data_IF_963270386421
#
_entry.id   IF_963270386421
#
_cell.length_a   1.000
_cell.length_b   1.000
_cell.length_c   1.000
_cell.angle_alpha   90.00
_cell.angle_beta   90.00
_cell.angle_gamma   90.00
#
_symmetry.space_group_name_H-M   'P 1'
#
loop_
_entity.id
_entity.type
_entity.pdbx_description
1 polymer ?
2 non-polymer ?
3 non-polymer ?
4 water ?
#
# COMPACT_ATOMS: atom_id res chain seq x y z
N UNK A 9 -24.78 -15.42 -15.22
CA UNK A 9 -23.57 -16.10 -14.66
C UNK A 9 -22.96 -17.23 -15.52
N UNK A 10 -21.85 -16.89 -16.18
CA UNK A 10 -20.95 -17.82 -16.88
C UNK A 10 -19.93 -18.33 -15.87
N UNK A 11 -20.28 -18.25 -14.60
CA UNK A 11 -19.28 -18.25 -13.53
C UNK A 11 -18.96 -19.66 -13.01
N UNK A 12 -17.72 -19.85 -12.53
CA UNK A 12 -17.30 -21.17 -12.03
C UNK A 12 -18.23 -21.66 -10.94
N UNK A 13 -18.31 -22.98 -10.78
CA UNK A 13 -19.19 -23.59 -9.80
C UNK A 13 -18.97 -22.93 -8.43
N UNK A 14 -20.05 -22.38 -7.89
CA UNK A 14 -20.03 -21.88 -6.52
C UNK A 14 -19.52 -20.48 -6.25
N UNK A 15 -19.35 -19.65 -7.28
CA UNK A 15 -18.90 -18.28 -7.04
C UNK A 15 -20.05 -17.48 -6.47
N UNK A 16 -19.73 -16.44 -5.71
CA UNK A 16 -20.71 -15.60 -5.05
C UNK A 16 -20.69 -14.19 -5.60
N UNK A 17 -21.81 -13.77 -6.15
CA UNK A 17 -22.00 -12.42 -6.72
C UNK A 17 -22.98 -11.55 -5.92
N UNK A 18 -22.54 -10.34 -5.57
CA UNK A 18 -23.42 -9.30 -5.03
C UNK A 18 -23.21 -8.09 -5.95
N UNK A 19 -24.29 -7.60 -6.55
CA UNK A 19 -24.22 -6.60 -7.61
C UNK A 19 -25.30 -5.55 -7.50
N UNK A 20 -24.92 -4.29 -7.69
CA UNK A 20 -25.88 -3.19 -7.67
C UNK A 20 -25.47 -2.15 -8.71
N UNK A 21 -26.45 -1.68 -9.48
CA UNK A 21 -26.23 -0.70 -10.55
C UNK A 21 -27.34 0.32 -10.44
N UNK A 22 -26.97 1.59 -10.41
CA UNK A 22 -27.93 2.62 -10.06
C UNK A 22 -27.53 3.90 -10.73
N UNK A 23 -28.49 4.52 -11.42
CA UNK A 23 -28.28 5.87 -11.98
C UNK A 23 -27.75 6.87 -10.94
N UNK A 24 -26.80 7.70 -11.33
CA UNK A 24 -26.31 8.75 -10.43
C UNK A 24 -27.46 9.67 -10.03
N UNK A 25 -27.69 9.79 -8.72
CA UNK A 25 -28.70 10.68 -8.19
C UNK A 25 -30.08 10.06 -8.07
N UNK A 26 -30.26 8.85 -8.60
CA UNK A 26 -31.51 8.12 -8.49
C UNK A 26 -31.64 7.42 -7.14
N UNK A 27 -32.88 7.20 -6.69
CA UNK A 27 -33.12 6.61 -5.36
C UNK A 27 -33.34 5.10 -5.39
N UNK A 28 -33.64 4.56 -6.57
CA UNK A 28 -33.77 3.11 -6.76
C UNK A 28 -32.79 2.55 -7.82
N UNK A 29 -32.23 1.36 -7.57
CA UNK A 29 -31.30 0.74 -8.51
C UNK A 29 -31.94 0.14 -9.76
N UNK A 30 -31.20 0.11 -10.86
CA UNK A 30 -31.62 -0.58 -12.04
C UNK A 30 -31.35 -2.07 -11.93
N UNK A 31 -30.17 -2.43 -11.42
CA UNK A 31 -29.87 -3.84 -11.13
C UNK A 31 -29.60 -3.99 -9.63
N UNK A 32 -30.30 -4.93 -8.99
CA UNK A 32 -30.11 -5.17 -7.58
C UNK A 32 -30.06 -6.66 -7.28
N UNK A 33 -28.86 -7.20 -7.13
CA UNK A 33 -28.69 -8.62 -6.89
C UNK A 33 -27.87 -8.84 -5.64
N UNK A 34 -28.54 -9.25 -4.58
CA UNK A 34 -27.92 -9.42 -3.27
C UNK A 34 -27.09 -8.20 -2.84
N UNK A 35 -27.62 -6.99 -3.07
CA UNK A 35 -26.86 -5.74 -2.87
C UNK A 35 -26.66 -5.42 -1.40
N UNK A 36 -27.47 -6.03 -0.55
CA UNK A 36 -27.35 -5.82 0.87
C UNK A 36 -26.40 -6.78 1.56
N UNK A 37 -25.93 -7.78 0.83
CA UNK A 37 -25.12 -8.86 1.41
C UNK A 37 -23.68 -8.38 1.58
N UNK A 38 -23.12 -8.53 2.76
CA UNK A 38 -21.73 -8.13 3.05
C UNK A 38 -20.75 -8.95 2.27
N UNK A 39 -19.66 -8.32 1.81
CA UNK A 39 -18.66 -9.03 1.06
C UNK A 39 -17.26 -8.49 1.31
N UNK A 40 -16.27 -9.27 0.90
CA UNK A 40 -14.87 -8.81 0.92
C UNK A 40 -14.66 -7.78 -0.21
N UNK A 41 -14.31 -6.54 0.10
CA UNK A 41 -14.15 -5.52 -0.93
C UNK A 41 -12.81 -5.59 -1.66
N UNK A 42 -11.81 -6.21 -1.04
CA UNK A 42 -10.46 -6.21 -1.61
C UNK A 42 -10.08 -4.76 -1.93
N UNK A 43 -9.31 -4.50 -2.99
CA UNK A 43 -8.82 -3.12 -3.24
C UNK A 43 -9.88 -2.04 -3.57
N UNK A 44 -11.17 -2.40 -3.67
CA UNK A 44 -12.17 -1.32 -3.84
C UNK A 44 -12.26 -0.49 -2.56
N UNK A 45 -11.70 -1.02 -1.46
CA UNK A 45 -11.62 -0.30 -0.19
C UNK A 45 -10.93 1.06 -0.41
N UNK A 46 -10.02 1.11 -1.38
CA UNK A 46 -9.24 2.31 -1.72
C UNK A 46 -10.12 3.51 -2.13
N UNK A 47 -11.33 3.21 -2.65
CA UNK A 47 -12.30 4.28 -2.98
C UNK A 47 -12.69 5.04 -1.68
N UNK A 48 -13.00 4.27 -0.64
CA UNK A 48 -13.32 4.86 0.64
C UNK A 48 -12.15 5.62 1.28
N UNK A 49 -10.98 5.01 1.22
CA UNK A 49 -9.72 5.62 1.71
C UNK A 49 -9.46 6.95 1.02
N UNK A 50 -9.53 6.97 -0.32
CA UNK A 50 -9.32 8.22 -1.08
C UNK A 50 -10.35 9.30 -0.67
N UNK A 51 -11.62 8.93 -0.54
CA UNK A 51 -12.63 9.98 -0.17
C UNK A 51 -12.37 10.49 1.24
N UNK A 52 -12.20 9.60 2.22
CA UNK A 52 -11.93 10.07 3.58
C UNK A 52 -10.66 10.90 3.66
N UNK A 53 -9.66 10.56 2.86
CA UNK A 53 -8.37 11.28 2.86
C UNK A 53 -8.56 12.70 2.34
N UNK A 54 -9.35 12.82 1.27
CA UNK A 54 -9.56 14.13 0.66
C UNK A 54 -10.32 15.02 1.62
N UNK A 55 -11.32 14.43 2.29
CA UNK A 55 -12.08 15.19 3.24
C UNK A 55 -11.24 15.58 4.45
N UNK A 56 -10.49 14.63 5.01
CA UNK A 56 -9.75 14.91 6.26
C UNK A 56 -8.45 15.72 6.05
N UNK A 57 -7.64 15.27 5.10
CA UNK A 57 -6.32 15.84 4.85
C UNK A 57 -6.33 16.91 3.75
N UNK A 58 -7.27 16.81 2.82
CA UNK A 58 -7.32 17.71 1.65
C UNK A 58 -6.34 17.40 0.53
N UNK A 59 -6.60 17.93 -0.67
CA UNK A 59 -5.78 17.62 -1.84
C UNK A 59 -4.33 18.08 -1.79
N UNK A 60 -4.03 19.03 -0.91
CA UNK A 60 -2.72 19.65 -0.85
C UNK A 60 -1.90 19.13 0.32
N UNK A 61 -2.43 18.16 1.06
CA UNK A 61 -1.61 17.55 2.14
C UNK A 61 -0.34 16.95 1.56
N UNK A 62 0.78 17.09 2.28
CA UNK A 62 2.01 16.42 1.89
C UNK A 62 2.58 15.66 3.06
N UNK A 63 3.11 14.46 2.81
CA UNK A 63 3.86 13.76 3.84
C UNK A 63 5.16 14.54 4.06
N UNK A 64 5.68 14.53 5.27
CA UNK A 64 6.98 15.18 5.48
C UNK A 64 7.96 14.38 6.36
N UNK A 65 9.24 14.52 6.05
CA UNK A 65 10.33 13.91 6.79
C UNK A 65 11.29 15.05 7.11
N UNK A 66 11.86 15.05 8.31
CA UNK A 66 12.80 16.12 8.67
C UNK A 66 14.03 15.57 9.39
N UNK A 67 15.13 16.31 9.29
CA UNK A 67 16.23 16.16 10.25
C UNK A 67 16.16 17.35 11.19
N UNK A 68 16.20 17.08 12.48
CA UNK A 68 16.04 18.12 13.48
C UNK A 68 17.21 18.09 14.43
N UNK A 69 17.61 19.25 14.94
CA UNK A 69 18.64 19.24 15.96
C UNK A 69 18.03 19.67 17.27
N UNK A 70 18.38 18.92 18.30
CA UNK A 70 18.09 19.29 19.66
C UNK A 70 19.41 19.55 20.41
N UNK A 71 19.74 20.84 20.59
CA UNK A 71 21.00 21.28 21.22
C UNK A 71 21.71 22.36 20.42
N UNK A 72 22.76 22.95 21.02
CA UNK A 72 23.56 23.98 20.33
C UNK A 72 24.67 23.41 19.46
N UNK A 73 24.95 24.08 18.34
CA UNK A 73 26.08 23.70 17.47
C UNK A 73 27.29 24.57 17.83
N UNK A 74 28.33 23.96 18.38
CA UNK A 74 29.55 24.72 18.72
C UNK A 74 30.75 24.20 17.97
N UNK A 75 31.30 25.06 17.12
CA UNK A 75 32.47 24.72 16.31
C UNK A 75 32.22 23.49 15.42
N UNK A 76 31.01 23.43 14.85
CA UNK A 76 30.60 22.31 13.99
C UNK A 76 30.15 21.07 14.72
N UNK A 77 30.11 21.14 16.05
CA UNK A 77 29.76 20.01 16.89
C UNK A 77 28.36 20.28 17.42
N UNK A 78 27.43 19.39 17.10
CA UNK A 78 26.12 19.43 17.74
C UNK A 78 26.24 18.86 19.15
N UNK A 79 25.90 19.69 20.14
CA UNK A 79 25.93 19.30 21.54
C UNK A 79 24.52 18.84 21.90
N UNK A 80 24.22 17.58 21.58
CA UNK A 80 22.84 17.11 21.65
C UNK A 80 22.54 16.06 20.59
N UNK A 81 21.27 15.84 20.33
CA UNK A 81 20.88 14.73 19.46
C UNK A 81 20.49 15.14 18.07
N UNK A 82 20.80 14.30 17.09
CA UNK A 82 20.21 14.46 15.76
C UNK A 82 18.97 13.58 15.75
N UNK A 83 17.83 14.15 15.35
CA UNK A 83 16.56 13.43 15.27
C UNK A 83 16.13 13.35 13.80
N UNK A 84 15.92 12.13 13.30
CA UNK A 84 15.39 11.93 11.98
C UNK A 84 13.89 11.59 12.16
N UNK A 85 13.02 12.56 11.91
CA UNK A 85 11.60 12.38 12.18
C UNK A 85 10.90 11.92 10.90
N UNK A 86 10.55 10.64 10.86
CA UNK A 86 9.85 10.07 9.71
C UNK A 86 8.38 10.36 9.78
N UNK A 87 7.73 10.36 8.62
CA UNK A 87 6.35 10.84 8.58
C UNK A 87 5.47 9.98 7.71
N UNK A 88 5.88 8.71 7.50
CA UNK A 88 5.11 7.72 6.72
C UNK A 88 5.00 8.09 5.25
N UNK A 89 5.95 8.89 4.74
CA UNK A 89 5.95 9.21 3.32
C UNK A 89 6.23 7.90 2.53
N UNK A 90 5.26 7.43 1.73
CA UNK A 90 5.44 6.18 0.97
C UNK A 90 6.41 6.34 -0.20
N UNK A 91 6.77 7.59 -0.51
CA UNK A 91 7.59 7.84 -1.70
C UNK A 91 9.01 8.28 -1.38
N UNK A 92 9.38 8.24 -0.09
CA UNK A 92 10.73 8.61 0.30
C UNK A 92 11.74 7.67 -0.29
N UNK A 93 12.88 8.23 -0.74
CA UNK A 93 13.91 7.45 -1.39
C UNK A 93 15.27 7.62 -0.72
N UNK A 94 16.18 6.69 -0.97
CA UNK A 94 17.55 6.76 -0.42
C UNK A 94 18.17 8.13 -0.70
N UNK A 95 18.02 8.60 -1.93
CA UNK A 95 18.54 9.92 -2.32
C UNK A 95 18.00 11.05 -1.47
N UNK A 96 16.75 10.93 -1.04
CA UNK A 96 16.21 11.94 -0.16
C UNK A 96 17.00 12.00 1.15
N UNK A 97 17.34 10.84 1.71
CA UNK A 97 18.16 10.78 2.94
C UNK A 97 19.52 11.44 2.69
N UNK A 98 20.11 11.07 1.56
CA UNK A 98 21.44 11.55 1.23
C UNK A 98 21.43 13.07 1.11
N UNK A 99 20.41 13.61 0.44
CA UNK A 99 20.24 15.08 0.29
C UNK A 99 19.99 15.82 1.60
N UNK A 100 19.13 15.28 2.46
CA UNK A 100 18.89 15.87 3.78
C UNK A 100 20.20 15.87 4.60
N UNK A 101 20.98 14.79 4.52
CA UNK A 101 22.26 14.76 5.23
C UNK A 101 23.22 15.81 4.63
N UNK A 102 23.22 15.95 3.30
CA UNK A 102 24.08 16.94 2.63
C UNK A 102 23.74 18.31 3.15
N UNK A 103 22.45 18.55 3.40
CA UNK A 103 21.96 19.83 3.90
C UNK A 103 22.40 20.06 5.36
N UNK A 104 22.32 19.00 6.15
CA UNK A 104 22.80 19.04 7.52
C UNK A 104 24.27 19.48 7.60
N UNK A 105 25.12 18.79 6.83
CA UNK A 105 26.56 19.10 6.71
C UNK A 105 26.73 20.59 6.32
N UNK A 106 26.07 21.01 5.24
CA UNK A 106 26.18 22.40 4.74
C UNK A 106 25.74 23.44 5.76
N UNK A 107 24.78 23.10 6.60
CA UNK A 107 24.34 23.96 7.69
C UNK A 107 25.40 24.16 8.80
N UNK A 108 26.51 23.43 8.76
CA UNK A 108 27.57 23.58 9.79
C UNK A 108 27.82 22.44 10.77
N UNK A 109 27.09 21.32 10.64
CA UNK A 109 27.24 20.18 11.55
C UNK A 109 28.18 19.14 10.94
N UNK A 110 29.30 18.89 11.62
CA UNK A 110 30.28 17.93 11.17
C UNK A 110 30.37 16.78 12.15
N UNK A 111 29.79 16.97 13.33
CA UNK A 111 29.96 16.03 14.42
C UNK A 111 28.79 16.18 15.35
N UNK A 112 28.32 15.04 15.88
CA UNK A 112 27.21 14.98 16.81
C UNK A 112 27.71 14.39 18.11
N UNK A 113 27.69 15.22 19.15
CA UNK A 113 28.06 14.79 20.49
C UNK A 113 26.79 14.35 21.16
N UNK A 114 26.36 13.14 20.84
CA UNK A 114 25.06 12.66 21.26
C UNK A 114 24.63 11.50 20.38
N UNK A 115 23.33 11.24 20.40
CA UNK A 115 22.69 10.10 19.74
C UNK A 115 22.07 10.48 18.40
N UNK A 116 21.80 9.48 17.54
CA UNK A 116 21.02 9.70 16.31
C UNK A 116 19.70 8.97 16.54
N UNK A 117 18.61 9.72 16.56
CA UNK A 117 17.28 9.17 16.92
C UNK A 117 16.46 8.94 15.67
N UNK A 118 15.93 7.74 15.52
CA UNK A 118 15.03 7.39 14.42
C UNK A 118 13.63 7.51 14.99
N UNK A 119 12.97 8.62 14.67
CA UNK A 119 11.72 8.99 15.31
C UNK A 119 10.53 8.56 14.44
N UNK A 120 9.71 7.64 14.97
CA UNK A 120 8.52 7.10 14.29
C UNK A 120 7.25 7.38 15.08
N UNK A 121 7.32 8.37 15.97
CA UNK A 121 6.24 8.70 16.90
C UNK A 121 4.92 9.14 16.22
N UNK A 122 4.98 9.47 14.92
CA UNK A 122 3.76 9.79 14.15
C UNK A 122 2.73 8.66 14.20
N UNK A 123 3.23 7.43 14.34
CA UNK A 123 2.43 6.20 14.40
C UNK A 123 2.76 5.45 15.66
N UNK A 124 1.86 4.54 16.07
CA UNK A 124 2.12 3.58 17.13
C UNK A 124 1.49 2.24 16.82
N UNK A 125 1.82 1.29 17.68
CA UNK A 125 1.33 -0.07 17.59
C UNK A 125 1.87 -0.70 16.32
N UNK A 126 1.30 -1.83 15.91
CA UNK A 126 1.84 -2.66 14.83
C UNK A 126 1.75 -1.95 13.48
N UNK A 127 2.77 -2.18 12.65
CA UNK A 127 2.76 -1.67 11.25
C UNK A 127 2.01 -2.58 10.29
N UNK A 128 1.27 -3.56 10.82
CA UNK A 128 0.55 -4.53 10.00
C UNK A 128 -0.88 -4.52 10.50
N UNK A 129 -1.85 -4.43 9.58
CA UNK A 129 -3.26 -4.32 9.95
C UNK A 129 -3.83 -5.67 10.39
N UNK A 130 -4.90 -5.67 11.21
CA UNK A 130 -5.54 -6.95 11.57
C UNK A 130 -6.06 -7.67 10.31
N UNK A 131 -5.86 -8.99 10.20
CA UNK A 131 -6.50 -9.72 9.11
C UNK A 131 -5.61 -9.92 7.91
N UNK A 132 -4.37 -9.41 7.97
CA UNK A 132 -3.43 -9.62 6.88
C UNK A 132 -2.82 -11.01 7.03
N UNK A 133 -2.89 -11.86 6.00
CA UNK A 133 -2.32 -13.22 6.08
C UNK A 133 -0.82 -13.13 6.37
N UNK A 134 -0.35 -13.90 7.35
CA UNK A 134 1.08 -13.86 7.73
C UNK A 134 1.97 -14.20 6.53
N UNK A 135 1.51 -15.08 5.66
CA UNK A 135 2.41 -15.69 4.65
C UNK A 135 2.82 -14.72 3.55
N UNK A 136 2.03 -13.67 3.39
CA UNK A 136 2.34 -12.70 2.33
C UNK A 136 3.17 -11.54 2.88
N UNK A 137 3.49 -11.55 4.18
CA UNK A 137 4.17 -10.38 4.78
C UNK A 137 5.58 -10.11 4.23
N UNK A 138 6.19 -11.11 3.61
CA UNK A 138 7.54 -10.92 3.05
C UNK A 138 7.47 -10.53 1.56
N UNK A 139 6.28 -10.53 0.99
CA UNK A 139 6.10 -10.04 -0.36
C UNK A 139 5.92 -8.53 -0.40
N UNK A 140 6.48 -7.90 -1.44
CA UNK A 140 6.43 -6.43 -1.47
C UNK A 140 5.02 -5.83 -1.46
N UNK A 141 4.05 -6.50 -2.04
CA UNK A 141 2.70 -5.93 -2.07
C UNK A 141 2.09 -5.82 -0.68
N UNK A 142 2.65 -6.59 0.25
CA UNK A 142 2.17 -6.60 1.63
C UNK A 142 3.25 -6.06 2.58
N UNK A 143 4.22 -5.30 2.05
CA UNK A 143 5.25 -4.75 2.96
C UNK A 143 4.59 -3.90 4.05
N UNK A 144 4.95 -4.14 5.32
CA UNK A 144 4.42 -3.33 6.42
C UNK A 144 4.59 -1.79 6.15
N UNK A 145 3.50 -1.04 6.01
CA UNK A 145 3.55 0.42 5.69
C UNK A 145 3.88 1.23 6.92
N UNK A 146 5.13 1.17 7.34
CA UNK A 146 5.57 1.77 8.58
C UNK A 146 5.74 3.27 8.46
N UNK A 147 6.01 3.94 9.59
CA UNK A 147 6.26 5.40 9.55
C UNK A 147 7.59 5.64 8.85
N UNK A 148 8.51 4.68 8.96
CA UNK A 148 9.82 4.79 8.29
C UNK A 148 9.89 3.95 7.03
N UNK A 149 9.76 4.61 5.86
CA UNK A 149 9.81 3.95 4.54
C UNK A 149 10.95 4.52 3.70
N UNK A 150 11.74 3.66 3.07
CA UNK A 150 12.74 4.13 2.12
C UNK A 150 12.70 3.20 0.96
N UNK A 151 12.46 3.72 -0.25
CA UNK A 151 12.39 2.90 -1.46
C UNK A 151 11.40 1.77 -1.30
N UNK A 152 10.25 2.17 -0.76
CA UNK A 152 9.07 1.33 -0.60
C UNK A 152 9.29 0.13 0.33
N UNK A 153 10.41 0.13 1.07
CA UNK A 153 10.70 -0.97 2.00
C UNK A 153 10.67 -2.30 1.28
N UNK A 154 11.24 -2.34 0.08
CA UNK A 154 11.27 -3.53 -0.74
C UNK A 154 12.68 -3.61 -1.32
N UNK A 155 13.28 -4.81 -1.35
CA UNK A 155 14.61 -4.93 -1.86
C UNK A 155 14.68 -6.23 -2.64
N UNK A 156 15.68 -6.37 -3.50
CA UNK A 156 15.78 -7.59 -4.30
C UNK A 156 17.11 -8.29 -4.09
N UNK A 157 17.11 -9.54 -4.49
CA UNK A 157 18.09 -10.51 -4.15
C UNK A 157 18.17 -11.45 -5.36
N UNK A 158 19.34 -12.05 -5.61
CA UNK A 158 19.47 -13.09 -6.64
C UNK A 158 19.84 -14.40 -5.99
N UNK A 159 19.09 -15.46 -6.30
CA UNK A 159 19.40 -16.78 -5.77
C UNK A 159 20.05 -17.69 -6.84
N UNK A 160 21.27 -18.13 -6.57
CA UNK A 160 22.04 -18.97 -7.51
C UNK A 160 22.07 -20.38 -7.02
N UNK A 161 21.68 -21.34 -7.87
CA UNK A 161 21.94 -22.75 -7.56
C UNK A 161 23.45 -23.00 -7.50
N UNK A 162 23.87 -23.95 -6.66
CA UNK A 162 25.28 -24.38 -6.62
C UNK A 162 25.60 -25.31 -7.79
N UNK A 163 26.82 -25.17 -8.36
CA UNK A 163 27.28 -26.09 -9.42
C UNK A 163 27.20 -27.57 -9.04
N UNK A 164 27.56 -27.91 -7.80
CA UNK A 164 27.37 -29.25 -7.26
C UNK A 164 26.05 -29.37 -6.48
N UNK A 165 25.09 -30.16 -6.99
CA UNK A 165 23.87 -30.47 -6.23
C UNK A 165 24.21 -31.11 -4.89
N UNK A 166 23.46 -30.74 -3.84
CA UNK A 166 23.84 -31.09 -2.47
C UNK A 166 24.54 -29.92 -1.78
N UNK A 167 25.10 -29.02 -2.57
CA UNK A 167 25.70 -27.80 -2.05
C UNK A 167 24.70 -26.64 -1.90
N UNK A 168 25.02 -25.75 -0.97
CA UNK A 168 24.20 -24.58 -0.64
C UNK A 168 24.01 -23.67 -1.87
N UNK A 169 22.75 -23.37 -2.20
CA UNK A 169 22.44 -22.28 -3.13
C UNK A 169 22.91 -20.97 -2.47
N UNK A 170 23.37 -20.01 -3.27
CA UNK A 170 23.93 -18.80 -2.70
C UNK A 170 23.24 -17.51 -3.11
N UNK A 171 23.32 -16.53 -2.22
CA UNK A 171 22.54 -15.30 -2.36
C UNK A 171 23.40 -14.11 -2.73
N UNK A 172 23.06 -13.44 -3.82
CA UNK A 172 23.66 -12.14 -4.08
C UNK A 172 22.67 -11.01 -3.80
N UNK A 173 23.14 -10.02 -3.03
CA UNK A 173 22.36 -8.82 -2.72
C UNK A 173 23.25 -7.57 -2.83
N UNK A 174 22.72 -6.50 -3.41
CA UNK A 174 23.40 -5.22 -3.51
C UNK A 174 23.83 -4.72 -2.13
N UNK A 175 25.06 -4.21 -2.06
CA UNK A 175 25.71 -3.95 -0.80
C UNK A 175 25.07 -2.79 -0.07
N UNK A 176 24.33 -1.96 -0.78
CA UNK A 176 23.76 -0.83 -0.08
C UNK A 176 22.55 -1.21 0.76
N UNK A 177 21.81 -2.27 0.36
CA UNK A 177 20.63 -2.76 1.11
C UNK A 177 21.07 -3.27 2.48
N UNK A 178 20.69 -2.57 3.54
CA UNK A 178 21.01 -2.99 4.88
C UNK A 178 20.07 -4.10 5.39
N UNK A 179 20.25 -5.27 4.81
CA UNK A 179 19.57 -6.47 5.24
C UNK A 179 20.64 -7.54 5.44
N UNK A 180 20.29 -8.60 6.17
CA UNK A 180 21.20 -9.72 6.34
C UNK A 180 20.60 -11.01 5.79
N UNK A 181 21.24 -11.56 4.75
CA UNK A 181 20.76 -12.77 4.09
C UNK A 181 21.57 -14.01 4.49
N UNK A 182 20.85 -15.11 4.78
CA UNK A 182 21.46 -16.43 5.03
C UNK A 182 20.80 -17.43 4.08
N UNK A 183 21.58 -18.35 3.53
CA UNK A 183 21.01 -19.42 2.73
C UNK A 183 21.21 -20.77 3.40
N UNK A 184 20.10 -21.51 3.58
CA UNK A 184 20.13 -22.90 4.00
C UNK A 184 19.45 -23.74 2.89
N UNK A 185 19.54 -23.24 1.67
CA UNK A 185 18.87 -23.83 0.52
C UNK A 185 19.78 -24.90 -0.08
N UNK A 186 19.23 -26.11 -0.25
CA UNK A 186 19.97 -27.22 -0.87
C UNK A 186 19.68 -27.19 -2.34
N UNK A 187 20.73 -27.34 -3.15
CA UNK A 187 20.58 -27.40 -4.58
C UNK A 187 20.26 -28.83 -5.00
N UNK A 188 19.19 -28.99 -5.78
CA UNK A 188 18.76 -30.33 -6.19
C UNK A 188 19.25 -30.72 -7.58
N UNK A 189 19.60 -32.00 -7.73
CA UNK A 189 19.77 -32.61 -9.06
C UNK A 189 18.51 -32.35 -9.89
N UNK A 190 18.66 -31.59 -10.97
CA UNK A 190 17.52 -31.00 -11.73
C UNK A 190 16.44 -31.96 -12.30
N UNK A 191 16.44 -33.22 -11.83
CA UNK A 191 15.35 -34.15 -12.09
C UNK A 191 14.60 -34.65 -10.86
N UNK A 192 15.33 -35.35 -9.98
CA UNK A 192 14.74 -36.18 -8.89
C UNK A 192 13.78 -35.48 -7.92
N UNK A 193 12.97 -36.27 -7.24
CA UNK A 193 11.66 -35.81 -6.71
C UNK A 193 11.61 -35.50 -5.20
N UNK A 194 12.70 -34.91 -4.71
CA UNK A 194 12.58 -34.00 -3.58
C UNK A 194 11.93 -32.73 -4.11
N UNK A 195 12.00 -32.54 -5.43
CA UNK A 195 11.49 -31.32 -6.02
C UNK A 195 9.98 -31.11 -5.85
N UNK A 196 9.23 -32.20 -5.68
CA UNK A 196 7.77 -32.11 -5.65
C UNK A 196 7.23 -31.40 -4.40
N UNK A 197 7.64 -31.88 -3.22
CA UNK A 197 7.13 -31.29 -1.98
C UNK A 197 8.15 -30.56 -1.14
N UNK A 198 9.36 -30.35 -1.67
CA UNK A 198 10.34 -29.54 -0.94
C UNK A 198 10.12 -28.11 -1.33
N UNK A 199 9.74 -27.28 -0.36
CA UNK A 199 9.42 -25.89 -0.64
C UNK A 199 10.70 -25.05 -0.63
N UNK A 200 10.64 -23.90 -1.32
CA UNK A 200 11.62 -22.82 -1.18
C UNK A 200 10.96 -21.73 -0.37
N UNK A 201 11.52 -21.45 0.81
CA UNK A 201 10.85 -20.56 1.78
C UNK A 201 11.71 -19.36 2.17
N UNK A 202 11.06 -18.27 2.56
CA UNK A 202 11.78 -17.18 3.18
C UNK A 202 11.31 -17.08 4.62
N UNK A 203 12.27 -16.99 5.53
CA UNK A 203 11.94 -16.86 6.94
C UNK A 203 12.59 -15.59 7.47
N UNK A 204 11.75 -14.59 7.79
CA UNK A 204 12.26 -13.33 8.33
C UNK A 204 12.60 -13.48 9.80
N UNK A 205 13.67 -12.79 10.19
CA UNK A 205 14.09 -12.68 11.58
C UNK A 205 14.20 -11.24 11.98
N UNK A 206 14.64 -11.02 13.22
CA UNK A 206 14.77 -9.67 13.77
C UNK A 206 15.85 -8.89 13.00
N UNK A 207 15.73 -7.56 13.01
CA UNK A 207 16.74 -6.66 12.47
C UNK A 207 17.00 -6.95 10.99
N UNK A 208 15.92 -7.22 10.27
CA UNK A 208 15.96 -7.39 8.83
C UNK A 208 16.89 -8.50 8.37
N UNK A 209 16.91 -9.59 9.17
CA UNK A 209 17.53 -10.85 8.73
C UNK A 209 16.54 -11.66 7.95
N UNK A 210 17.01 -12.36 6.90
CA UNK A 210 16.16 -13.26 6.15
C UNK A 210 16.95 -14.51 5.90
N UNK A 211 16.32 -15.66 6.14
CA UNK A 211 16.94 -16.94 5.85
C UNK A 211 16.10 -17.62 4.79
N UNK A 212 16.76 -18.00 3.70
CA UNK A 212 16.15 -18.85 2.67
C UNK A 212 16.39 -20.30 3.08
N UNK A 213 15.35 -21.12 2.99
CA UNK A 213 15.41 -22.53 3.40
C UNK A 213 14.75 -23.39 2.34
N UNK A 214 15.01 -24.70 2.39
CA UNK A 214 14.34 -25.63 1.48
C UNK A 214 15.23 -26.06 0.35
N UNK A 215 14.65 -26.20 -0.83
CA UNK A 215 15.35 -26.73 -2.01
C UNK A 215 15.22 -25.84 -3.23
N UNK A 216 16.25 -25.86 -4.06
CA UNK A 216 16.19 -25.16 -5.34
C UNK A 216 16.73 -26.11 -6.43
N UNK A 217 15.92 -26.38 -7.45
CA UNK A 217 16.37 -27.19 -8.60
C UNK A 217 17.47 -26.45 -9.34
N UNK A 218 18.48 -27.17 -9.83
CA UNK A 218 19.52 -26.53 -10.64
C UNK A 218 18.93 -25.70 -11.78
N UNK A 219 19.43 -24.49 -11.92
CA UNK A 219 19.03 -23.59 -13.00
C UNK A 219 20.28 -22.92 -13.55
N UNK A 220 20.24 -22.56 -14.82
CA UNK A 220 21.37 -21.94 -15.51
C UNK A 220 21.45 -20.48 -15.13
N UNK A 221 20.29 -19.91 -14.82
CA UNK A 221 20.15 -18.50 -14.48
C UNK A 221 19.75 -18.36 -13.01
N UNK A 222 20.12 -17.26 -12.34
CA UNK A 222 19.73 -17.08 -10.94
C UNK A 222 18.26 -16.69 -10.79
N UNK A 223 17.65 -17.12 -9.69
CA UNK A 223 16.27 -16.78 -9.40
C UNK A 223 16.20 -15.39 -8.77
N UNK A 224 15.52 -14.46 -9.43
CA UNK A 224 15.31 -13.12 -8.88
C UNK A 224 14.16 -13.18 -7.86
N UNK A 225 14.36 -12.55 -6.69
CA UNK A 225 13.38 -12.53 -5.60
C UNK A 225 13.30 -11.13 -5.05
N UNK A 226 12.10 -10.65 -4.74
CA UNK A 226 11.96 -9.34 -4.11
C UNK A 226 11.25 -9.59 -2.80
N UNK A 227 11.75 -8.97 -1.72
CA UNK A 227 11.19 -9.14 -0.37
C UNK A 227 10.86 -7.82 0.30
N UNK A 228 9.91 -7.89 1.24
CA UNK A 228 9.53 -6.76 2.06
C UNK A 228 10.36 -6.63 3.34
N UNK A 229 10.82 -5.40 3.58
CA UNK A 229 11.49 -5.04 4.86
C UNK A 229 10.46 -5.15 5.99
N UNK A 230 10.81 -5.92 7.03
CA UNK A 230 9.96 -6.07 8.19
C UNK A 230 10.17 -4.99 9.26
N UNK A 231 11.38 -4.45 9.39
CA UNK A 231 11.65 -3.48 10.43
C UNK A 231 12.11 -2.17 9.74
N UNK A 232 11.16 -1.37 9.29
CA UNK A 232 11.50 -0.12 8.58
C UNK A 232 12.37 0.85 9.38
N UNK A 233 12.09 1.01 10.68
CA UNK A 233 12.91 1.89 11.51
C UNK A 233 14.39 1.53 11.47
N UNK A 234 14.71 0.23 11.60
CA UNK A 234 16.11 -0.25 11.58
C UNK A 234 16.74 -0.06 10.23
N UNK A 235 15.93 -0.25 9.19
CA UNK A 235 16.38 -0.17 7.83
C UNK A 235 16.73 1.27 7.50
N UNK A 236 15.78 2.16 7.81
CA UNK A 236 15.92 3.62 7.57
C UNK A 236 17.11 4.14 8.41
N UNK A 237 17.23 3.63 9.64
CA UNK A 237 18.39 4.01 10.47
C UNK A 237 19.75 3.60 9.89
N UNK A 238 19.83 2.38 9.37
CA UNK A 238 21.07 1.92 8.78
C UNK A 238 21.39 2.77 7.55
N UNK A 239 20.36 3.13 6.76
CA UNK A 239 20.62 3.99 5.57
C UNK A 239 21.09 5.36 6.04
N UNK A 240 20.43 5.88 7.05
CA UNK A 240 20.86 7.18 7.58
C UNK A 240 22.32 7.12 8.08
N UNK A 241 22.67 6.07 8.82
CA UNK A 241 24.02 5.88 9.38
C UNK A 241 25.04 5.86 8.25
N UNK A 242 24.75 5.10 7.21
CA UNK A 242 25.62 5.05 6.06
C UNK A 242 25.79 6.44 5.44
N UNK A 243 24.69 7.17 5.20
CA UNK A 243 24.77 8.50 4.56
C UNK A 243 25.53 9.51 5.43
N UNK A 244 25.35 9.43 6.74
CA UNK A 244 26.13 10.29 7.66
C UNK A 244 27.60 10.00 7.51
N UNK A 245 27.98 8.73 7.54
CA UNK A 245 29.39 8.38 7.45
C UNK A 245 30.02 8.83 6.12
N UNK A 246 29.24 8.71 5.03
CA UNK A 246 29.76 9.07 3.71
C UNK A 246 30.02 10.56 3.63
N UNK A 247 29.19 11.33 4.31
CA UNK A 247 29.26 12.80 4.30
C UNK A 247 30.28 13.30 5.34
N UNK A 248 30.94 12.37 6.02
CA UNK A 248 31.99 12.70 6.98
C UNK A 248 31.51 13.12 8.34
N UNK A 249 30.20 13.01 8.62
CA UNK A 249 29.65 13.40 9.93
C UNK A 249 29.88 12.27 10.94
N UNK A 250 30.52 12.56 12.08
CA UNK A 250 30.73 11.51 13.08
C UNK A 250 29.75 11.69 14.26
N UNK A 251 29.56 10.64 15.05
CA UNK A 251 28.76 10.75 16.28
C UNK A 251 29.28 9.82 17.37
N UNK A 252 29.06 10.21 18.60
CA UNK A 252 29.64 9.52 19.75
C UNK A 252 28.67 8.57 20.39
N UNK A 253 27.37 8.77 20.13
CA UNK A 253 26.33 7.97 20.76
C UNK A 253 26.01 6.76 19.92
N UNK A 254 24.74 6.35 19.91
CA UNK A 254 24.32 5.26 19.04
C UNK A 254 23.01 5.63 18.33
N UNK A 255 22.57 4.76 17.43
CA UNK A 255 21.26 4.92 16.80
C UNK A 255 20.22 4.34 17.70
N UNK A 256 19.23 5.15 18.06
CA UNK A 256 18.15 4.76 18.97
C UNK A 256 16.80 5.05 18.34
N UNK A 257 15.80 4.22 18.64
CA UNK A 257 14.44 4.50 18.17
C UNK A 257 13.77 5.48 19.12
N UNK A 258 13.07 6.47 18.57
CA UNK A 258 12.25 7.40 19.36
C UNK A 258 10.77 7.16 19.01
N UNK A 259 10.02 6.55 19.92
CA UNK A 259 8.60 6.22 19.67
C UNK A 259 7.56 7.12 20.38
N UNK A 260 7.97 7.88 21.39
CA UNK A 260 7.00 8.67 22.16
C UNK A 260 6.89 10.06 21.56
N UNK A 261 5.70 10.63 21.56
CA UNK A 261 5.49 11.97 21.03
C UNK A 261 6.37 12.98 21.79
N UNK A 262 6.91 13.94 21.06
CA UNK A 262 7.95 14.84 21.57
C UNK A 262 7.94 16.14 20.78
N UNK A 263 8.35 17.24 21.42
CA UNK A 263 8.43 18.52 20.73
C UNK A 263 9.53 18.50 19.68
N UNK A 264 9.23 19.02 18.49
CA UNK A 264 10.21 19.09 17.42
C UNK A 264 11.41 19.94 17.78
N UNK A 265 12.56 19.57 17.25
CA UNK A 265 13.74 20.42 17.37
C UNK A 265 13.72 21.42 16.24
N UNK A 266 14.88 22.02 15.99
CA UNK A 266 15.07 22.89 14.85
C UNK A 266 15.20 22.04 13.60
N UNK A 267 14.34 22.26 12.62
CA UNK A 267 14.39 21.56 11.34
C UNK A 267 15.53 22.09 10.50
N UNK A 268 16.55 21.27 10.29
CA UNK A 268 17.71 21.67 9.49
C UNK A 268 17.58 21.19 8.07
N UNK A 269 16.84 20.09 7.87
CA UNK A 269 16.60 19.58 6.53
C UNK A 269 15.20 18.96 6.49
N UNK A 270 14.54 19.01 5.33
CA UNK A 270 13.24 18.35 5.16
C UNK A 270 12.98 17.86 3.75
N UNK A 271 12.00 16.97 3.62
CA UNK A 271 11.50 16.55 2.32
C UNK A 271 10.02 16.39 2.46
N UNK A 272 9.27 16.94 1.50
CA UNK A 272 7.82 16.72 1.42
C UNK A 272 7.45 15.96 0.16
N UNK A 273 6.44 15.10 0.28
CA UNK A 273 6.00 14.33 -0.86
C UNK A 273 5.30 15.25 -1.82
N UNK A 274 5.00 14.74 -3.01
CA UNK A 274 4.00 15.32 -3.90
C UNK A 274 2.66 15.55 -3.13
N UNK A 275 1.80 16.44 -3.62
CA UNK A 275 0.50 16.66 -2.99
C UNK A 275 -0.36 15.40 -2.92
N UNK A 276 -1.21 15.33 -1.90
CA UNK A 276 -2.05 14.15 -1.67
C UNK A 276 -2.91 13.79 -2.90
N UNK A 277 -3.47 14.79 -3.57
CA UNK A 277 -4.30 14.45 -4.73
C UNK A 277 -3.50 13.67 -5.76
N UNK A 278 -2.22 14.05 -5.93
CA UNK A 278 -1.35 13.38 -6.87
C UNK A 278 -1.07 11.95 -6.43
N UNK A 279 -0.79 11.78 -5.13
CA UNK A 279 -0.54 10.45 -4.53
C UNK A 279 -1.77 9.57 -4.60
N UNK A 280 -2.94 10.13 -4.28
CA UNK A 280 -4.20 9.36 -4.41
C UNK A 280 -4.49 8.92 -5.85
N UNK A 281 -4.09 9.76 -6.81
CA UNK A 281 -4.23 9.38 -8.21
C UNK A 281 -3.37 8.16 -8.57
N UNK A 282 -2.08 8.15 -8.22
CA UNK A 282 -1.26 6.95 -8.35
C UNK A 282 -1.94 5.78 -7.65
N UNK A 283 -2.42 6.03 -6.43
CA UNK A 283 -3.01 4.98 -5.60
C UNK A 283 -4.18 4.30 -6.30
N UNK A 284 -5.08 5.11 -6.86
CA UNK A 284 -6.27 4.57 -7.52
C UNK A 284 -5.98 4.02 -8.89
N UNK A 285 -5.03 4.62 -9.62
CA UNK A 285 -4.70 4.13 -10.94
C UNK A 285 -4.01 2.76 -10.87
N UNK A 286 -3.08 2.62 -9.90
CA UNK A 286 -2.21 1.45 -9.82
C UNK A 286 -2.59 0.48 -8.70
N UNK A 287 -3.53 0.87 -7.85
CA UNK A 287 -3.94 0.10 -6.65
C UNK A 287 -2.79 -0.05 -5.68
N UNK A 288 -2.19 1.08 -5.31
CA UNK A 288 -0.97 1.11 -4.52
C UNK A 288 -1.30 0.92 -3.05
N UNK A 289 -1.11 -0.31 -2.58
CA UNK A 289 -1.39 -0.62 -1.19
C UNK A 289 -0.64 0.27 -0.19
N UNK A 290 0.59 0.64 -0.52
CA UNK A 290 1.45 1.32 0.48
C UNK A 290 0.95 2.77 0.64
N UNK A 291 0.56 3.37 -0.49
CA UNK A 291 0.02 4.71 -0.40
C UNK A 291 -1.31 4.64 0.37
N UNK A 292 -2.16 3.66 0.03
CA UNK A 292 -3.46 3.56 0.73
C UNK A 292 -3.27 3.41 2.23
N UNK A 293 -2.30 2.58 2.65
CA UNK A 293 -2.18 2.29 4.07
C UNK A 293 -1.46 3.33 4.92
N UNK A 294 -0.50 4.06 4.33
CA UNK A 294 0.11 5.20 5.04
C UNK A 294 -0.90 6.32 5.14
N UNK A 295 -1.68 6.54 4.06
CA UNK A 295 -2.78 7.53 4.13
C UNK A 295 -3.73 7.15 5.24
N UNK A 296 -4.12 5.86 5.28
CA UNK A 296 -5.13 5.37 6.25
C UNK A 296 -4.72 5.69 7.69
N UNK A 297 -3.49 5.35 8.08
CA UNK A 297 -3.11 5.64 9.47
C UNK A 297 -2.90 7.15 9.68
N UNK A 298 -2.55 7.88 8.61
CA UNK A 298 -2.44 9.35 8.72
C UNK A 298 -3.80 10.00 9.03
N UNK A 299 -4.86 9.46 8.42
CA UNK A 299 -6.20 9.99 8.64
C UNK A 299 -6.56 9.98 10.15
N UNK A 300 -6.34 8.84 10.78
CA UNK A 300 -6.60 8.72 12.21
C UNK A 300 -5.77 9.64 13.08
N UNK A 301 -4.50 9.77 12.74
CA UNK A 301 -3.57 10.68 13.42
C UNK A 301 -4.06 12.12 13.34
N UNK A 302 -4.38 12.57 12.14
CA UNK A 302 -4.92 13.93 11.93
C UNK A 302 -6.30 14.15 12.58
N UNK A 303 -7.22 13.18 12.53
CA UNK A 303 -8.57 13.44 13.07
C UNK A 303 -8.59 13.50 14.58
N UNK A 304 -7.82 12.63 15.21
CA UNK A 304 -7.87 12.49 16.67
C UNK A 304 -6.65 13.04 17.40
N UNK A 305 -5.66 13.54 16.65
CA UNK A 305 -4.41 14.05 17.26
C UNK A 305 -3.78 13.04 18.24
N UNK A 306 -3.59 11.81 17.75
CA UNK A 306 -2.94 10.75 18.49
C UNK A 306 -1.99 10.11 17.49
N UNK A 307 -0.97 9.38 17.95
CA UNK A 307 -0.11 8.59 17.02
C UNK A 307 -1.03 7.68 16.21
N UNK A 308 -0.79 7.58 14.92
CA UNK A 308 -1.75 6.89 14.06
C UNK A 308 -1.66 5.40 14.27
N UNK A 309 -2.82 4.76 14.45
CA UNK A 309 -2.92 3.29 14.55
C UNK A 309 -4.03 2.78 13.63
N UNK A 310 -4.08 1.46 13.46
CA UNK A 310 -5.09 0.92 12.58
C UNK A 310 -6.48 1.23 13.12
N UNK A 311 -6.64 1.11 14.44
CA UNK A 311 -7.95 1.34 15.05
C UNK A 311 -8.36 2.80 14.93
N UNK A 312 -7.41 3.70 15.12
CA UNK A 312 -7.78 5.12 15.01
C UNK A 312 -8.16 5.43 13.55
N UNK A 313 -7.42 4.87 12.58
CA UNK A 313 -7.77 5.02 11.16
C UNK A 313 -9.19 4.53 10.89
N UNK A 314 -9.52 3.32 11.38
CA UNK A 314 -10.86 2.74 11.17
C UNK A 314 -11.99 3.62 11.74
N UNK A 315 -11.81 4.06 12.98
CA UNK A 315 -12.78 4.93 13.66
C UNK A 315 -12.96 6.24 12.90
N UNK A 316 -11.84 6.81 12.45
CA UNK A 316 -11.83 8.10 11.76
C UNK A 316 -12.58 8.01 10.43
N UNK A 317 -12.26 6.98 9.63
CA UNK A 317 -12.92 6.81 8.34
C UNK A 317 -14.43 6.65 8.52
N UNK A 318 -14.84 5.87 9.52
CA UNK A 318 -16.28 5.70 9.76
C UNK A 318 -16.93 7.03 10.14
N UNK A 319 -16.25 7.79 10.99
CA UNK A 319 -16.76 9.11 11.47
C UNK A 319 -16.83 10.09 10.28
N UNK A 320 -15.80 10.10 9.44
CA UNK A 320 -15.75 11.04 8.33
C UNK A 320 -16.88 10.74 7.36
N UNK A 321 -17.07 9.45 7.05
CA UNK A 321 -18.14 9.06 6.15
C UNK A 321 -19.48 9.51 6.66
N UNK A 322 -19.71 9.35 7.95
CA UNK A 322 -21.05 9.57 8.48
C UNK A 322 -21.33 11.07 8.56
N UNK A 323 -20.35 11.80 9.06
CA UNK A 323 -20.49 13.19 9.47
C UNK A 323 -20.25 14.16 8.31
N UNK A 324 -19.29 13.84 7.41
CA UNK A 324 -19.06 14.73 6.29
C UNK A 324 -19.77 14.27 5.01
N UNK A 325 -19.95 12.96 4.85
CA UNK A 325 -20.48 12.46 3.60
C UNK A 325 -21.90 11.94 3.72
N UNK A 326 -22.42 11.93 4.95
CA UNK A 326 -23.79 11.48 5.21
C UNK A 326 -24.03 9.98 4.98
N UNK A 327 -22.99 9.17 5.06
CA UNK A 327 -23.09 7.74 4.85
C UNK A 327 -22.87 7.07 6.19
N UNK A 328 -23.89 6.37 6.67
CA UNK A 328 -23.77 5.55 7.88
C UNK A 328 -23.40 4.15 7.42
N UNK A 329 -22.18 3.71 7.68
CA UNK A 329 -21.74 2.42 7.17
C UNK A 329 -22.26 1.24 8.02
N UNK A 330 -22.91 1.54 9.14
CA UNK A 330 -23.59 0.52 9.91
C UNK A 330 -22.62 -0.55 10.38
N UNK A 331 -22.94 -1.80 10.07
CA UNK A 331 -22.13 -2.93 10.56
C UNK A 331 -20.96 -3.25 9.65
N UNK A 332 -20.68 -2.35 8.69
CA UNK A 332 -19.51 -2.47 7.83
C UNK A 332 -18.26 -2.60 8.69
N UNK A 333 -17.31 -3.44 8.27
CA UNK A 333 -16.03 -3.49 8.97
C UNK A 333 -14.96 -2.90 8.09
N UNK A 334 -14.28 -1.88 8.59
CA UNK A 334 -13.13 -1.31 7.88
C UNK A 334 -11.90 -1.66 8.70
N UNK A 335 -10.99 -2.44 8.10
CA UNK A 335 -9.77 -2.87 8.82
C UNK A 335 -8.50 -2.18 8.31
N UNK A 336 -8.51 -1.70 7.09
CA UNK A 336 -7.33 -1.01 6.58
C UNK A 336 -7.70 0.00 5.44
N UNK A 337 -6.70 0.58 4.81
CA UNK A 337 -6.96 1.49 3.71
C UNK A 337 -6.82 0.84 2.35
N UNK A 338 -5.98 -0.20 2.22
CA UNK A 338 -5.66 -0.82 0.92
C UNK A 338 -6.69 -1.85 0.39
N UNK A 339 -7.44 -2.46 1.32
CA UNK A 339 -8.35 -3.57 1.02
C UNK A 339 -7.67 -4.94 1.15
N UNK A 340 -6.41 -4.94 1.57
CA UNK A 340 -5.67 -6.20 1.74
C UNK A 340 -6.29 -7.09 2.82
N UNK A 341 -6.79 -6.49 3.89
CA UNK A 341 -7.28 -7.29 5.00
C UNK A 341 -8.48 -8.17 4.67
N UNK A 342 -8.44 -9.42 5.13
CA UNK A 342 -9.62 -10.31 4.97
C UNK A 342 -10.71 -10.00 5.99
N UNK A 343 -10.45 -9.07 6.89
CA UNK A 343 -11.46 -8.59 7.85
C UNK A 343 -12.36 -7.45 7.30
N UNK A 344 -11.96 -6.80 6.20
CA UNK A 344 -12.83 -5.79 5.59
C UNK A 344 -14.12 -6.49 5.16
N UNK A 345 -15.26 -5.83 5.38
CA UNK A 345 -16.57 -6.42 5.07
C UNK A 345 -17.55 -5.30 4.82
N UNK A 346 -18.15 -5.28 3.64
CA UNK A 346 -19.06 -4.19 3.25
C UNK A 346 -20.01 -4.68 2.18
N UNK A 347 -21.25 -4.19 2.20
CA UNK A 347 -22.26 -4.57 1.20
C UNK A 347 -22.19 -3.64 -0.01
N UNK A 348 -22.48 -4.13 -1.22
CA UNK A 348 -22.58 -3.20 -2.38
C UNK A 348 -23.45 -1.97 -2.13
N UNK A 349 -24.55 -2.13 -1.39
CA UNK A 349 -25.43 -0.97 -1.07
C UNK A 349 -24.74 0.13 -0.26
N UNK A 350 -23.82 -0.26 0.63
CA UNK A 350 -23.00 0.69 1.36
C UNK A 350 -21.93 1.36 0.47
N UNK A 351 -21.18 0.55 -0.29
CA UNK A 351 -20.28 1.13 -1.28
C UNK A 351 -21.05 2.03 -2.27
N UNK A 352 -22.27 1.65 -2.62
CA UNK A 352 -23.09 2.51 -3.50
C UNK A 352 -23.30 3.93 -2.97
N UNK A 353 -23.51 4.09 -1.65
CA UNK A 353 -23.74 5.40 -1.08
C UNK A 353 -22.50 6.26 -1.18
N UNK A 354 -21.36 5.60 -1.03
CA UNK A 354 -20.08 6.28 -1.19
C UNK A 354 -19.91 6.75 -2.64
N UNK A 355 -20.10 5.85 -3.59
CA UNK A 355 -20.07 6.22 -5.02
C UNK A 355 -21.04 7.35 -5.42
N UNK A 356 -22.27 7.28 -4.93
CA UNK A 356 -23.25 8.36 -5.15
C UNK A 356 -22.74 9.68 -4.56
N UNK A 357 -22.16 9.64 -3.37
CA UNK A 357 -21.63 10.88 -2.79
C UNK A 357 -20.53 11.44 -3.69
N UNK A 358 -19.63 10.58 -4.11
CA UNK A 358 -18.51 11.02 -4.95
C UNK A 358 -19.03 11.62 -6.26
N UNK A 359 -19.97 10.94 -6.92
CA UNK A 359 -20.47 11.45 -8.21
C UNK A 359 -21.11 12.85 -8.00
N UNK A 360 -21.87 12.98 -6.90
CA UNK A 360 -22.56 14.24 -6.55
C UNK A 360 -21.59 15.38 -6.24
N UNK A 361 -20.41 15.04 -5.70
CA UNK A 361 -19.49 16.08 -5.34
C UNK A 361 -18.29 16.02 -6.26
N UNK A 362 -18.43 15.37 -7.42
CA UNK A 362 -17.19 15.18 -8.23
C UNK A 362 -16.52 16.50 -8.69
N UNK A 363 -17.31 17.54 -8.91
CA UNK A 363 -16.71 18.82 -9.35
C UNK A 363 -15.87 19.47 -8.25
N UNK A 364 -16.18 19.14 -7.00
CA UNK A 364 -15.38 19.57 -5.84
C UNK A 364 -14.14 18.68 -5.59
N UNK A 365 -14.33 17.36 -5.71
CA UNK A 365 -13.28 16.39 -5.35
C UNK A 365 -12.29 16.09 -6.46
N UNK A 366 -12.73 16.26 -7.71
CA UNK A 366 -11.98 15.81 -8.92
C UNK A 366 -11.56 14.38 -8.65
N UNK A 367 -12.54 13.55 -8.40
CA UNK A 367 -12.30 12.19 -7.95
C UNK A 367 -12.32 11.21 -9.12
N UNK A 368 -13.37 11.28 -9.95
CA UNK A 368 -13.57 10.28 -11.00
C UNK A 368 -12.40 10.25 -12.00
N UNK A 369 -11.82 11.40 -12.33
CA UNK A 369 -10.61 11.43 -13.19
C UNK A 369 -9.41 10.66 -12.62
N UNK A 370 -9.43 10.29 -11.34
CA UNK A 370 -8.31 9.53 -10.73
C UNK A 370 -8.52 8.03 -10.88
N UNK A 371 -9.75 7.61 -11.10
CA UNK A 371 -10.00 6.18 -11.29
C UNK A 371 -9.47 5.70 -12.65
N UNK A 372 -9.01 4.45 -12.71
CA UNK A 372 -8.62 3.83 -13.98
C UNK A 372 -9.78 3.97 -14.98
N UNK A 373 -9.43 4.35 -16.22
CA UNK A 373 -10.37 4.48 -17.35
C UNK A 373 -10.17 3.26 -18.25
N UNK A 374 -11.23 2.48 -18.45
CA UNK A 374 -11.16 1.21 -19.19
C UNK A 374 -10.60 1.51 -20.56
N UNK A 375 -9.58 0.75 -20.96
CA UNK A 375 -8.97 0.91 -22.28
C UNK A 375 -7.85 1.94 -22.33
N UNK A 376 -7.58 2.63 -21.22
CA UNK A 376 -6.58 3.70 -21.20
C UNK A 376 -5.48 3.56 -20.14
N UNK A 377 -5.86 3.36 -18.90
CA UNK A 377 -4.82 3.50 -17.85
C UNK A 377 -5.12 2.70 -16.64
N UNK A 378 -4.07 2.60 -15.82
CA UNK A 378 -4.18 1.96 -14.56
C UNK A 378 -4.67 0.56 -14.81
N UNK A 379 -5.33 0.02 -13.80
CA UNK A 379 -5.69 -1.38 -13.74
C UNK A 379 -6.62 -1.82 -14.85
N UNK A 380 -7.26 -0.86 -15.55
CA UNK A 380 -8.28 -1.22 -16.55
C UNK A 380 -7.83 -1.01 -18.01
N UNK A 381 -6.53 -0.80 -18.22
CA UNK A 381 -6.01 -0.57 -19.57
C UNK A 381 -6.46 -1.67 -20.53
N UNK A 382 -6.34 -2.92 -20.11
CA UNK A 382 -7.03 -3.97 -20.87
C UNK A 382 -7.68 -4.97 -19.95
N UNK A 383 -8.95 -4.70 -19.65
CA UNK A 383 -9.78 -5.65 -18.98
C UNK A 383 -10.64 -6.27 -20.07
N UNK A 384 -10.36 -7.53 -20.43
CA UNK A 384 -10.97 -8.14 -21.63
C UNK A 384 -12.49 -8.04 -21.60
N UNK A 385 -13.06 -8.31 -20.42
CA UNK A 385 -14.50 -8.23 -20.26
C UNK A 385 -15.03 -6.88 -20.66
N UNK A 386 -14.37 -5.83 -20.19
CA UNK A 386 -14.82 -4.48 -20.48
C UNK A 386 -14.54 -4.10 -21.93
N UNK A 387 -13.37 -4.49 -22.44
CA UNK A 387 -13.08 -4.23 -23.85
C UNK A 387 -14.14 -4.90 -24.75
N UNK A 388 -14.38 -6.19 -24.52
CA UNK A 388 -15.38 -6.93 -25.32
C UNK A 388 -16.83 -6.48 -25.16
N UNK A 389 -17.16 -5.83 -24.04
CA UNK A 389 -18.49 -5.20 -23.85
C UNK A 389 -18.68 -3.96 -24.70
N UNK A 390 -17.60 -3.46 -25.28
CA UNK A 390 -17.61 -2.21 -26.03
C UNK A 390 -17.63 -0.95 -25.19
N UNK A 391 -17.13 -1.06 -23.96
CA UNK A 391 -17.23 0.04 -23.00
C UNK A 391 -15.89 0.71 -22.65
N UNK A 392 -14.84 0.41 -23.41
CA UNK A 392 -13.63 1.23 -23.27
C UNK A 392 -13.92 2.73 -23.37
N UNK A 393 -13.31 3.50 -22.48
CA UNK A 393 -13.52 4.93 -22.42
C UNK A 393 -14.84 5.34 -21.80
N UNK A 394 -15.65 4.34 -21.44
CA UNK A 394 -16.97 4.57 -20.83
C UNK A 394 -17.05 4.14 -19.35
N UNK A 395 -16.01 3.49 -18.83
CA UNK A 395 -16.03 2.99 -17.44
C UNK A 395 -14.82 3.53 -16.70
N UNK A 396 -15.09 4.14 -15.54
CA UNK A 396 -14.04 4.62 -14.63
C UNK A 396 -14.29 3.87 -13.33
N UNK A 397 -13.37 2.99 -12.96
CA UNK A 397 -13.69 2.07 -11.86
C UNK A 397 -12.48 1.55 -11.17
N UNK A 398 -12.67 1.19 -9.91
CA UNK A 398 -11.59 0.65 -9.11
C UNK A 398 -11.70 -0.89 -9.06
N UNK A 399 -10.59 -1.58 -9.30
CA UNK A 399 -10.60 -3.04 -9.21
C UNK A 399 -10.34 -3.48 -7.77
N UNK A 400 -10.65 -4.74 -7.49
CA UNK A 400 -10.37 -5.34 -6.19
C UNK A 400 -10.05 -6.79 -6.50
N UNK A 401 -8.78 -7.18 -6.36
CA UNK A 401 -8.34 -8.53 -6.75
C UNK A 401 -7.61 -9.20 -5.59
N UNK A 402 -8.10 -10.37 -5.19
CA UNK A 402 -7.47 -11.20 -4.17
C UNK A 402 -7.75 -12.63 -4.64
N UNK A 403 -7.14 -13.61 -3.97
CA UNK A 403 -7.31 -15.03 -4.38
C UNK A 403 -8.80 -15.29 -4.52
N UNK A 404 -9.25 -15.48 -5.76
CA UNK A 404 -10.65 -15.77 -6.06
C UNK A 404 -11.62 -14.65 -5.75
N UNK A 405 -11.14 -13.41 -5.84
CA UNK A 405 -12.01 -12.25 -5.66
C UNK A 405 -11.79 -11.37 -6.87
N UNK A 406 -12.87 -11.00 -7.57
CA UNK A 406 -12.77 -10.13 -8.74
C UNK A 406 -13.80 -9.03 -8.68
N UNK A 407 -13.49 -7.95 -7.99
CA UNK A 407 -14.46 -6.90 -7.76
C UNK A 407 -14.20 -5.74 -8.70
N UNK A 408 -15.24 -4.95 -8.89
CA UNK A 408 -15.17 -3.71 -9.64
C UNK A 408 -16.17 -2.76 -8.98
N UNK A 409 -15.77 -1.50 -8.77
CA UNK A 409 -16.65 -0.48 -8.18
C UNK A 409 -16.38 0.85 -8.84
N UNK A 410 -17.42 1.46 -9.41
CA UNK A 410 -17.22 2.78 -10.04
C UNK A 410 -18.38 3.25 -10.90
N UNK A 411 -18.04 3.76 -12.07
CA UNK A 411 -19.00 4.52 -12.90
C UNK A 411 -18.93 4.09 -14.34
N UNK A 412 -20.11 4.04 -14.97
CA UNK A 412 -20.22 3.76 -16.40
C UNK A 412 -21.14 4.79 -16.99
N UNK A 413 -20.75 5.31 -18.15
CA UNK A 413 -21.59 6.20 -18.97
C UNK A 413 -22.25 5.29 -20.02
N UNK A 414 -23.57 5.29 -20.09
CA UNK A 414 -24.26 4.29 -20.93
C UNK A 414 -24.56 4.88 -22.33
N UNK A 415 -25.21 4.08 -23.19
CA UNK A 415 -25.43 4.47 -24.59
C UNK A 415 -26.29 5.72 -24.72
N UNK A 416 -27.20 5.90 -23.76
CA UNK A 416 -28.00 7.12 -23.70
C UNK A 416 -27.27 8.29 -23.05
N UNK A 417 -26.05 8.07 -22.56
CA UNK A 417 -25.29 9.14 -21.92
C UNK A 417 -25.54 9.29 -20.41
N UNK A 418 -26.40 8.46 -19.87
CA UNK A 418 -26.71 8.44 -18.41
C UNK A 418 -25.45 7.89 -17.68
N UNK A 419 -25.04 8.55 -16.61
CA UNK A 419 -24.00 7.99 -15.74
C UNK A 419 -24.66 7.12 -14.67
N UNK A 420 -24.17 5.90 -14.57
CA UNK A 420 -24.68 4.95 -13.58
C UNK A 420 -23.46 4.59 -12.66
N UNK A 421 -23.67 4.44 -11.36
CA UNK A 421 -22.66 3.90 -10.44
C UNK A 421 -22.89 2.38 -10.31
N UNK A 422 -21.83 1.61 -10.09
CA UNK A 422 -22.02 0.17 -9.96
C UNK A 422 -21.01 -0.41 -9.00
N UNK A 423 -21.37 -1.56 -8.44
CA UNK A 423 -20.53 -2.32 -7.52
C UNK A 423 -20.75 -3.77 -7.87
N UNK A 424 -19.66 -4.43 -8.26
CA UNK A 424 -19.69 -5.86 -8.60
C UNK A 424 -18.82 -6.50 -7.57
N UNK A 425 -19.40 -7.26 -6.64
CA UNK A 425 -18.57 -7.95 -5.66
C UNK A 425 -18.70 -9.44 -5.95
N UNK A 426 -17.62 -10.00 -6.51
CA UNK A 426 -17.57 -11.39 -6.99
C UNK A 426 -16.45 -12.14 -6.27
N UNK A 427 -16.81 -13.17 -5.51
CA UNK A 427 -15.85 -13.93 -4.73
C UNK A 427 -16.19 -15.41 -4.76
N UNK A 428 -15.54 -16.15 -3.86
CA UNK A 428 -15.65 -17.59 -3.84
C UNK A 428 -15.30 -18.13 -5.20
N UNK A 429 -14.59 -17.33 -5.98
CA UNK A 429 -14.20 -17.71 -7.31
C UNK A 429 -13.04 -18.68 -7.15
N UNK A 430 -13.17 -19.84 -7.78
CA UNK A 430 -12.11 -20.85 -7.73
C UNK A 430 -12.22 -21.75 -8.92
N UNK A 431 -11.07 -22.17 -9.42
CA UNK A 431 -10.97 -23.01 -10.61
C UNK A 431 -10.55 -24.42 -10.20
N UNK A 432 -11.03 -25.39 -10.97
CA UNK A 432 -10.97 -26.83 -10.65
C UNK A 432 -9.68 -27.32 -9.96
N UNK A 441 -11.66 -16.89 -18.10
CA UNK A 441 -12.58 -16.65 -19.21
C UNK A 441 -14.08 -16.71 -18.82
N UNK A 442 -14.43 -17.44 -17.75
CA UNK A 442 -15.82 -17.40 -17.25
C UNK A 442 -16.16 -15.96 -16.79
N UNK A 443 -15.19 -15.33 -16.14
CA UNK A 443 -15.25 -13.91 -15.75
C UNK A 443 -15.39 -13.00 -16.96
N UNK A 444 -14.49 -13.18 -17.94
CA UNK A 444 -14.50 -12.41 -19.18
C UNK A 444 -15.86 -12.52 -19.85
N UNK A 445 -16.36 -13.74 -20.00
CA UNK A 445 -17.71 -13.92 -20.56
C UNK A 445 -18.77 -13.26 -19.68
N UNK A 446 -18.65 -13.42 -18.35
CA UNK A 446 -19.57 -12.77 -17.42
C UNK A 446 -19.58 -11.24 -17.62
N UNK A 447 -18.38 -10.63 -17.52
CA UNK A 447 -18.24 -9.18 -17.64
C UNK A 447 -18.64 -8.59 -19.00
N UNK A 448 -18.24 -9.24 -20.11
CA UNK A 448 -18.58 -8.74 -21.44
C UNK A 448 -20.08 -8.70 -21.64
N UNK A 449 -20.78 -9.71 -21.11
CA UNK A 449 -22.25 -9.75 -21.17
C UNK A 449 -22.88 -8.65 -20.30
N UNK A 450 -22.46 -8.60 -19.05
CA UNK A 450 -23.07 -7.69 -18.09
C UNK A 450 -22.90 -6.23 -18.44
N UNK A 451 -21.68 -5.81 -18.76
CA UNK A 451 -21.45 -4.40 -19.09
C UNK A 451 -21.98 -3.99 -20.45
N UNK A 452 -22.01 -4.91 -21.41
CA UNK A 452 -22.70 -4.65 -22.68
C UNK A 452 -24.18 -4.43 -22.40
N UNK A 453 -24.76 -5.33 -21.61
CA UNK A 453 -26.13 -5.18 -21.12
C UNK A 453 -26.35 -3.77 -20.54
N UNK A 454 -25.60 -3.44 -19.48
CA UNK A 454 -25.76 -2.16 -18.79
C UNK A 454 -25.62 -0.99 -19.75
N UNK A 455 -24.59 -1.00 -20.56
CA UNK A 455 -24.34 0.09 -21.50
C UNK A 455 -25.48 0.21 -22.52
N UNK A 456 -25.86 -0.91 -23.11
CA UNK A 456 -26.83 -0.94 -24.21
C UNK A 456 -28.26 -0.59 -23.76
N UNK A 457 -28.66 -1.07 -22.58
CA UNK A 457 -30.07 -0.99 -22.12
C UNK A 457 -30.40 0.19 -21.20
N UNK A 458 -29.51 1.18 -21.13
CA UNK A 458 -29.65 2.26 -20.17
C UNK A 458 -29.20 3.58 -20.77
X LIG B 1 -4.36 -10.86 -6.30
X LIG B 1 -4.49 -12.22 -6.61
X LIG B 1 -4.00 -13.19 -5.74
X LIG B 1 -3.39 -12.80 -4.53
X LIG B 1 -3.28 -11.45 -4.22
X LIG B 1 -3.75 -10.48 -5.10
X LIG B 1 -3.67 -9.14 -4.80
X LIG B 1 -3.28 -8.78 -3.50
X LIG B 1 -3.58 -7.27 -3.33
X LIG B 1 -2.89 -6.66 -2.51
X LIG B 1 -4.56 -6.68 -4.03
X LIG B 1 -4.80 -5.25 -3.87
X LIG B 1 -6.28 -4.91 -3.95
X LIG B 1 -7.11 -5.75 -4.25
X LIG B 1 -4.06 -4.51 -5.00
X LIG B 1 -4.64 -4.77 -6.32
X LIG B 1 -2.31 -5.00 -5.13
X LIG B 1 -2.26 -5.55 -6.80
X LIG B 1 -1.59 -4.44 -7.62
X LIG B 1 -1.43 -6.87 -6.89
X LIG B 1 -3.76 -5.75 -7.04
X LIG B 1 -4.00 -5.75 -8.53
X LIG B 1 -4.39 -4.67 -9.03
X LIG B 1 -3.73 -6.84 -9.12
X LIG C 1 -15.83 7.54 -17.93
X LIG C 1 -15.95 8.28 -19.14
X LIG C 1 -16.78 8.10 -16.89
X LIG C 1 -17.49 9.18 -17.48
X LIG C 1 -17.78 7.02 -16.52
X LIG C 1 -19.00 7.65 -16.10
#
# INVERSE_FOLDING_TARGET
MANVDEYITQLPAGANLALMVQKVGASAPAIDYHSQQMALPASTQKVITALAALIQLGPDFRFTTTLETKGNVENGVLKGDLVARFGADPTLKRQDIRNMVATLKKSGVNQIDGNVLIDTSIFASHDKAPGWPWNDMTQCFSAPPAAAIVDRNCFSVSLYSAPKPGDMAFIRVASYYPVTMFSQVRTLPRGSAEAQYCELDVVPGDLNRFTLTGCLPQRSEPLPLAFAVQDGASYAGAILKYELKQAGITWSGTLLRQTQVNEPGTVVASKQSAPLHDLLKIMLKKSDNMIADTVFRMIGHARFNVPGTWRAGSDAVRQILRQQAGVDIGNTIIADGSGLSRHNLIAPATMMQVLQYIAQHDNELNFISMLPLAGYDGSLQYRAGLHQAGVDGKVSAKTGSLQGVYNLAGFITTASGQRMAFVQYLSGYAVEPADQRNRRIPLVRFESRLYKDIYQNN
35P C24 C23 C22 C21 C20 C19 O1 C2 C3 O18 N4 C5 C6 O17 C8 N7 S11 C10 C12 C15 C9 C13 O14 O16
GOL C1 O1 C2 O2 C3 O3
#
